data_IF_048899726294
#
_entry.id   IF_048899726294
#
_cell.length_a   1.000
_cell.length_b   1.000
_cell.length_c   1.000
_cell.angle_alpha   90.00
_cell.angle_beta   90.00
_cell.angle_gamma   90.00
#
_symmetry.space_group_name_H-M   'P 1'
#
loop_
_entity.id
_entity.type
_entity.pdbx_description
1 polymer ?
#
# COMPACT_ATOMS: atom_id res chain seq x y z
N UNK A 1 -58.92 -54.20 28.90
CA UNK A 1 -57.61 -54.47 28.91
C UNK A 1 -57.42 -54.46 27.44
N UNK A 2 -57.14 -53.43 26.95
CA UNK A 2 -56.39 -52.45 25.71
C UNK A 2 -54.93 -52.74 25.34
N UNK A 3 -54.34 -53.32 24.28
CA UNK A 3 -53.19 -52.93 23.68
C UNK A 3 -52.90 -51.72 22.95
N UNK A 4 -52.06 -50.70 23.26
CA UNK A 4 -51.05 -49.95 22.71
C UNK A 4 -50.04 -50.31 21.73
N UNK A 5 -50.38 -50.07 20.81
CA UNK A 5 -49.34 -50.59 19.44
C UNK A 5 -48.67 -49.25 19.25
N UNK A 6 -47.62 -49.30 19.44
CA UNK A 6 -46.58 -48.17 18.91
C UNK A 6 -45.91 -48.43 17.92
N UNK A 7 -46.02 -47.40 16.86
CA UNK A 7 -46.01 -47.30 15.32
C UNK A 7 -44.41 -46.63 15.38
N UNK A 8 -43.04 -47.70 15.39
CA UNK A 8 -42.28 -46.83 15.29
C UNK A 8 -41.79 -46.15 13.75
N UNK A 9 -41.95 -44.90 13.47
CA UNK A 9 -41.18 -44.31 12.40
C UNK A 9 -39.81 -44.50 12.35
N UNK A 10 -39.49 -45.13 11.15
CA UNK A 10 -37.92 -44.68 10.86
C UNK A 10 -37.41 -43.44 9.55
N UNK A 11 -37.16 -42.46 10.90
CA UNK A 11 -36.55 -41.89 9.67
C UNK A 11 -35.13 -42.10 8.96
N UNK A 12 -35.02 -42.48 7.88
CA UNK A 12 -33.91 -42.44 6.87
C UNK A 12 -33.46 -40.85 6.71
N UNK A 13 -31.96 -40.28 7.78
CA UNK A 13 -31.51 -39.46 7.66
C UNK A 13 -30.35 -39.89 6.12
N UNK A 14 -30.58 -39.11 5.09
CA UNK A 14 -29.96 -39.78 4.41
C UNK A 14 -28.91 -38.45 4.39
N UNK A 15 -27.64 -38.84 4.84
CA UNK A 15 -25.95 -37.98 4.94
C UNK A 15 -25.21 -37.90 3.64
N UNK A 16 -25.79 -36.73 2.65
CA UNK A 16 -25.45 -36.06 1.73
C UNK A 16 -24.12 -35.36 2.14
N UNK A 17 -22.99 -36.70 1.98
CA UNK A 17 -21.40 -36.27 1.67
C UNK A 17 -21.13 -35.36 0.53
N UNK A 18 -21.31 -33.79 1.01
CA UNK A 18 -20.36 -33.04 0.15
C UNK A 18 -19.13 -33.26 -0.01
N UNK A 19 -18.44 -33.66 -0.73
CA UNK A 19 -17.35 -33.97 -1.57
C UNK A 19 -16.48 -32.25 -1.75
N UNK A 20 -15.99 -31.72 -1.65
CA UNK A 20 -15.33 -30.45 -1.67
C UNK A 20 -14.23 -31.24 -2.60
N UNK A 21 -14.13 -31.45 -3.84
CA UNK A 21 -13.57 -31.93 -5.14
C UNK A 21 -12.30 -29.89 -4.65
N UNK A 22 -11.52 -30.20 -4.14
CA UNK A 22 -10.12 -28.95 -4.61
C UNK A 22 -9.62 -29.53 -5.75
N UNK A 23 -10.06 -29.09 -6.58
CA UNK A 23 -9.36 -28.98 -7.88
C UNK A 23 -8.18 -27.83 -7.83
N UNK A 24 -7.16 -28.70 -7.55
CA UNK A 24 -5.99 -27.84 -8.32
C UNK A 24 -5.69 -26.54 -9.16
N UNK A 25 -6.19 -25.86 -9.46
CA UNK A 25 -6.13 -24.97 -10.64
C UNK A 25 -5.33 -24.35 -10.21
N UNK A 26 -4.05 -24.49 -10.87
CA UNK A 26 -2.93 -23.28 -11.40
C UNK A 26 -3.55 -22.35 -11.91
N UNK A 27 -4.80 -21.75 -11.60
CA UNK A 27 -5.52 -20.64 -12.49
C UNK A 27 -4.80 -19.18 -12.24
N UNK A 28 -4.08 -18.39 -12.79
CA UNK A 28 -3.74 -16.65 -12.84
C UNK A 28 -4.79 -16.38 -11.69
N UNK A 29 -3.15 -15.85 -11.17
CA UNK A 29 -3.37 -15.16 -9.38
C UNK A 29 -3.62 -13.57 -10.06
N UNK A 30 -4.44 -13.36 -11.50
CA UNK A 30 -4.31 -11.66 -11.77
C UNK A 30 -5.75 -11.63 -11.84
N UNK A 31 -6.93 -12.84 -11.12
CA UNK A 31 -8.26 -11.95 -11.56
C UNK A 31 -8.88 -12.48 -10.23
N UNK A 32 -9.12 -11.12 -10.07
CA UNK A 32 -10.06 -10.80 -8.55
C UNK A 32 -11.70 -11.00 -9.04
N UNK A 33 -12.88 -11.77 -8.32
CA UNK A 33 -13.93 -11.77 -9.10
C UNK A 33 -14.47 -10.43 -8.80
N UNK A 34 -15.81 -10.32 -9.98
CA UNK A 34 -16.71 -8.61 -10.19
C UNK A 34 -16.55 -8.20 -8.20
N UNK A 35 -17.31 -9.14 -8.00
CA UNK A 35 -17.71 -8.53 -6.13
C UNK A 35 -16.33 -8.16 -5.44
N UNK A 36 -15.20 -9.44 -5.52
CA UNK A 36 -14.20 -8.18 -4.98
C UNK A 36 -13.71 -7.01 -5.43
N UNK A 37 -13.90 -6.74 -6.71
CA UNK A 37 -13.34 -5.63 -7.44
C UNK A 37 -14.35 -4.63 -6.47
N UNK A 38 -15.30 -4.97 -6.31
CA UNK A 38 -16.67 -3.81 -6.55
C UNK A 38 -16.25 -3.70 -5.03
N UNK A 39 -15.95 -4.53 -4.13
CA UNK A 39 -15.77 -4.11 -2.38
C UNK A 39 -14.78 -3.34 -2.40
N UNK A 40 -13.83 -3.52 -3.10
CA UNK A 40 -12.15 -2.93 -3.05
C UNK A 40 -12.57 -1.51 -3.21
N UNK A 41 -13.55 -1.26 -4.76
CA UNK A 41 -13.42 0.09 -4.83
C UNK A 41 -14.90 0.86 -4.25
N UNK A 42 -15.13 0.19 -3.31
CA UNK A 42 -16.07 0.88 -2.66
C UNK A 42 -15.10 1.69 -1.35
N UNK A 43 -14.19 0.89 -1.22
CA UNK A 43 -13.60 1.43 0.39
C UNK A 43 -13.16 2.79 -0.18
N UNK A 44 -12.32 3.28 -1.39
CA UNK A 44 -11.81 4.91 -1.33
C UNK A 44 -12.86 5.37 -1.75
N UNK A 45 -14.18 5.41 -2.34
CA UNK A 45 -15.17 5.80 -3.06
C UNK A 45 -16.16 6.31 -1.34
N UNK A 46 -15.94 5.73 -0.48
CA UNK A 46 -16.99 5.98 0.71
C UNK A 46 -16.00 6.97 1.63
N UNK A 47 -14.79 6.74 1.39
CA UNK A 47 -14.02 8.14 2.34
C UNK A 47 -13.57 9.26 1.20
N UNK A 48 -12.90 9.27 0.19
CA UNK A 48 -12.06 10.73 -0.63
C UNK A 48 -12.95 11.36 -0.34
N UNK A 49 -14.39 11.73 -0.58
CA UNK A 49 -15.33 13.32 -0.05
C UNK A 49 -15.68 13.20 1.58
N UNK A 50 -15.36 12.70 2.39
CA UNK A 50 -15.55 12.22 3.61
C UNK A 50 -14.50 13.40 4.33
N UNK A 51 -14.75 14.24 4.64
CA UNK A 51 -14.25 15.30 5.53
C UNK A 51 -13.65 14.98 6.96
N UNK A 52 -14.61 14.37 7.63
CA UNK A 52 -14.56 14.13 9.01
C UNK A 52 -15.08 12.74 9.40
N UNK A 53 -14.32 12.42 10.38
CA UNK A 53 -13.35 12.21 11.17
C UNK A 53 -12.24 12.91 10.49
N UNK A 54 -11.08 13.76 10.96
CA UNK A 54 -9.99 13.80 10.44
C UNK A 54 -8.66 14.37 11.00
N UNK A 55 -7.75 14.06 10.77
CA UNK A 55 -5.91 14.30 11.69
C UNK A 55 -5.45 15.12 10.50
N UNK A 56 -5.15 16.54 10.28
CA UNK A 56 -4.33 16.95 10.09
C UNK A 56 -2.95 17.29 10.00
N UNK A 57 -2.35 16.91 10.87
CA UNK A 57 -0.84 16.82 11.64
C UNK A 57 -0.15 17.92 11.31
N UNK A 58 -0.80 19.23 11.61
CA UNK A 58 0.21 20.10 10.90
C UNK A 58 0.38 21.04 12.50
N UNK A 59 1.39 21.60 11.99
CA UNK A 59 1.78 22.54 13.61
C UNK A 59 1.03 24.00 13.08
N UNK A 60 0.83 24.75 14.06
CA UNK A 60 -0.35 26.16 14.13
C UNK A 60 1.11 26.69 14.33
N UNK A 61 1.46 28.22 13.84
CA UNK A 61 2.41 28.97 14.33
C UNK A 61 1.46 30.31 14.53
N UNK A 62 0.13 30.43 14.39
CA UNK A 62 -1.08 31.43 14.82
C UNK A 62 -2.34 30.80 14.92
N UNK A 63 -3.19 31.19 15.00
CA UNK A 63 -5.01 30.95 15.17
C UNK A 63 -5.09 30.90 13.81
N UNK A 64 -4.84 31.95 12.89
CA UNK A 64 -4.88 31.59 11.42
C UNK A 64 -4.89 30.80 10.72
N UNK A 65 -3.82 29.73 11.44
CA UNK A 65 -3.89 28.65 10.64
C UNK A 65 -4.59 27.34 10.97
N UNK A 66 -5.56 27.85 12.40
CA UNK A 66 -6.47 26.83 12.51
C UNK A 66 -8.01 26.96 11.11
N UNK A 67 -7.58 26.43 10.16
CA UNK A 67 -8.75 25.74 8.97
C UNK A 67 -8.78 24.41 8.61
N UNK A 68 -10.31 24.23 7.86
CA UNK A 68 -10.21 22.95 7.62
C UNK A 68 -9.55 22.20 7.09
N UNK A 69 -9.59 20.61 7.14
CA UNK A 69 -8.93 19.86 6.08
C UNK A 69 -9.35 20.51 4.64
N UNK A 70 -10.51 20.24 4.22
CA UNK A 70 -10.96 20.78 2.83
C UNK A 70 -10.17 22.50 2.67
N UNK A 71 -10.34 23.21 3.91
CA UNK A 71 -9.75 24.51 3.04
C UNK A 71 -7.80 24.45 3.38
N UNK A 72 -7.55 23.61 4.03
CA UNK A 72 -5.85 23.33 4.05
C UNK A 72 -5.40 22.44 2.70
N UNK A 73 -6.03 21.59 2.74
CA UNK A 73 -6.21 20.40 1.84
C UNK A 73 -6.97 20.24 0.70
N UNK A 74 -7.12 21.08 -0.39
CA UNK A 74 -8.69 20.80 -0.93
C UNK A 74 -8.43 19.35 -2.53
N UNK A 75 -7.62 19.21 -2.50
CA UNK A 75 -7.12 17.80 -3.39
C UNK A 75 -7.40 16.83 -2.11
N UNK A 76 -6.61 16.92 -1.58
CA UNK A 76 -6.86 15.45 -0.01
C UNK A 76 -7.12 15.26 1.14
N UNK A 77 -8.24 16.16 1.45
CA UNK A 77 -8.81 16.20 2.49
C UNK A 77 -9.67 15.08 3.37
N UNK A 78 -9.93 14.43 2.07
CA UNK A 78 -10.89 12.67 2.87
C UNK A 78 -10.36 11.88 3.45
N UNK A 79 -10.49 10.76 4.07
CA UNK A 79 -10.04 9.82 4.00
C UNK A 79 -9.66 9.53 5.64
N UNK A 80 -9.45 10.79 6.66
CA UNK A 80 -8.81 10.70 7.65
C UNK A 80 -7.77 11.95 7.72
N UNK A 81 -6.84 11.50 6.92
CA UNK A 81 -5.67 12.14 6.70
C UNK A 81 -5.08 12.17 5.28
N UNK A 82 -4.18 13.19 5.12
CA UNK A 82 -3.83 13.57 3.89
C UNK A 82 -2.88 12.55 2.58
N UNK A 83 -2.20 11.90 3.66
CA UNK A 83 -1.37 10.49 2.95
C UNK A 83 -2.71 9.02 2.66
N UNK A 84 -3.70 8.76 3.48
CA UNK A 84 -5.05 8.45 3.17
C UNK A 84 -5.48 8.91 2.40
N UNK A 85 -6.34 9.34 1.79
CA UNK A 85 -6.79 10.60 0.99
C UNK A 85 -5.94 10.47 -0.37
N UNK A 86 -4.65 10.33 -0.52
CA UNK A 86 -3.79 10.22 -1.79
C UNK A 86 -4.10 8.67 -1.79
N UNK A 87 -3.77 7.72 -0.73
CA UNK A 87 -4.17 6.18 -1.21
C UNK A 87 -5.44 5.80 -1.52
N UNK A 88 -6.34 6.78 -1.33
CA UNK A 88 -7.43 6.89 -1.85
C UNK A 88 -7.67 6.77 -3.28
N UNK A 89 -7.00 8.12 -3.60
CA UNK A 89 -6.76 8.76 -5.14
C UNK A 89 -5.98 7.63 -6.19
N UNK A 90 -4.84 7.39 -5.20
CA UNK A 90 -3.62 5.87 -6.22
C UNK A 90 -4.95 5.21 -6.10
N UNK A 91 -5.90 4.71 -5.07
CA UNK A 91 -6.68 3.39 -5.68
C UNK A 91 -8.31 3.64 -6.54
N UNK A 92 -8.50 4.16 -6.70
CA UNK A 92 -9.50 4.61 -7.63
C UNK A 92 -8.99 4.37 -9.17
N UNK A 93 -7.56 5.32 -9.27
CA UNK A 93 -6.73 4.86 -10.41
C UNK A 93 -6.25 3.67 -10.97
N UNK A 94 -5.94 2.96 -10.09
CA UNK A 94 -5.38 1.67 -10.20
C UNK A 94 -6.82 0.71 -10.65
N UNK A 95 -7.89 0.94 -9.80
CA UNK A 95 -9.05 0.09 -9.82
C UNK A 95 -9.53 0.60 -11.35
N UNK A 96 -10.13 1.80 -11.73
CA UNK A 96 -10.17 2.10 -12.80
C UNK A 96 -9.48 1.60 -14.09
N UNK A 97 -7.72 1.43 -13.77
CA UNK A 97 -6.86 1.55 -14.76
C UNK A 97 -7.16 -0.48 -15.10
N UNK A 98 -7.14 -0.99 -14.18
CA UNK A 98 -7.31 -2.34 -14.29
C UNK A 98 -8.48 -3.09 -14.40
N UNK A 99 -9.73 -2.31 -14.22
CA UNK A 99 -11.13 -2.58 -14.41
C UNK A 99 -12.17 -1.70 -14.56
N UNK A 100 -11.94 -1.02 -16.22
CA UNK A 100 -12.24 0.29 -16.62
C UNK A 100 -13.76 0.32 -16.96
N UNK A 101 -14.65 -1.06 -16.83
CA UNK A 101 -16.01 -0.90 -16.73
C UNK A 101 -16.61 -1.43 -15.58
N UNK A 102 -15.61 -1.26 -14.15
CA UNK A 102 -15.94 -1.33 -13.00
C UNK A 102 -17.62 -0.33 -12.49
N UNK A 103 -18.71 -0.60 -12.11
CA UNK A 103 -19.58 0.05 -11.53
C UNK A 103 -19.20 1.33 -10.75
N UNK A 104 -19.75 2.70 -11.03
CA UNK A 104 -19.53 3.76 -10.58
C UNK A 104 -18.23 4.19 -11.16
N UNK A 105 -17.45 4.06 -12.77
CA UNK A 105 -16.39 4.35 -13.16
C UNK A 105 -15.97 5.73 -13.28
N UNK A 106 -17.43 6.21 -13.48
CA UNK A 106 -17.60 7.63 -14.14
C UNK A 106 -17.91 8.83 -12.64
N UNK A 107 -18.50 8.13 -11.79
CA UNK A 107 -18.46 8.65 -10.42
C UNK A 107 -17.08 8.87 -10.12
N UNK A 108 -16.22 8.24 -9.82
CA UNK A 108 -14.75 7.71 -9.95
C UNK A 108 -14.27 8.85 -10.83
N UNK A 109 -14.19 8.92 -11.57
CA UNK A 109 -13.51 10.08 -12.93
C UNK A 109 -14.24 11.37 -12.29
N UNK A 110 -14.97 11.78 -12.38
CA UNK A 110 -15.84 12.92 -11.82
C UNK A 110 -15.54 13.68 -10.32
N UNK A 111 -14.85 12.46 -9.38
CA UNK A 111 -14.30 13.03 -7.91
C UNK A 111 -12.96 13.11 -8.62
N UNK A 112 -12.50 12.59 -9.14
CA UNK A 112 -10.74 12.47 -9.26
C UNK A 112 -10.80 14.00 -10.28
N UNK A 113 -11.50 14.57 -10.98
CA UNK A 113 -11.54 15.73 -11.80
C UNK A 113 -11.69 16.86 -10.84
N UNK A 114 -12.50 16.93 -9.97
CA UNK A 114 -13.43 17.62 -8.57
C UNK A 114 -11.98 17.93 -7.81
N UNK A 115 -11.34 17.07 -7.48
CA UNK A 115 -10.12 17.20 -6.54
C UNK A 115 -8.44 17.34 -6.85
N UNK A 116 -8.37 16.73 -8.33
CA UNK A 116 -6.59 17.10 -9.00
C UNK A 116 -7.11 18.79 -10.20
N UNK A 117 -7.65 19.64 -9.27
CA UNK A 117 -7.43 20.85 -10.51
C UNK A 117 -6.31 21.47 -10.20
N UNK A 118 -6.29 22.72 -10.92
CA UNK A 118 -4.94 23.33 -11.27
C UNK A 118 -5.22 24.29 -10.17
N UNK A 119 -5.91 24.68 -9.55
CA UNK A 119 -6.10 25.57 -8.26
C UNK A 119 -5.93 24.57 -6.90
N UNK A 120 -6.46 23.52 -6.87
CA UNK A 120 -6.55 23.10 -6.10
C UNK A 120 -4.98 21.98 -5.54
N UNK A 121 -4.20 21.83 -6.67
CA UNK A 121 -3.11 21.55 -6.45
C UNK A 121 -1.99 22.30 -6.13
N UNK A 122 -2.31 23.82 -6.35
CA UNK A 122 -1.39 24.96 -6.50
C UNK A 122 -1.79 25.22 -5.51
N UNK A 123 -2.56 25.00 -4.44
CA UNK A 123 -2.69 25.26 -2.78
C UNK A 123 -2.14 24.15 -2.25
N UNK A 124 -1.55 22.86 -2.69
CA UNK A 124 -1.20 21.73 -2.02
C UNK A 124 0.39 22.09 -2.21
N UNK A 125 0.95 22.40 -2.67
CA UNK A 125 2.62 22.84 -3.43
C UNK A 125 2.68 24.48 -2.33
N UNK A 126 1.83 25.46 -2.64
CA UNK A 126 1.92 26.12 -1.43
C UNK A 126 2.59 25.75 -0.25
N UNK A 127 1.57 25.06 0.02
CA UNK A 127 1.55 24.49 1.64
C UNK A 127 2.59 23.24 2.14
N UNK A 128 3.22 22.79 0.96
CA UNK A 128 4.42 22.28 1.25
C UNK A 128 5.45 22.79 1.13
N UNK A 129 5.44 24.15 0.24
CA UNK A 129 6.41 24.67 0.22
C UNK A 129 7.11 26.20 1.65
N UNK A 130 5.69 25.69 2.13
CA UNK A 130 5.66 26.67 3.76
C UNK A 130 5.69 25.37 4.69
N UNK A 131 6.04 24.35 4.43
CA UNK A 131 5.86 23.28 5.11
C UNK A 131 7.18 22.00 4.82
N UNK A 132 8.22 22.06 4.62
CA UNK A 132 8.97 21.31 3.71
C UNK A 132 9.35 19.58 4.37
N UNK A 133 8.68 19.54 5.90
CA UNK A 133 8.90 18.40 6.53
C UNK A 133 7.45 17.51 6.74
N UNK A 134 6.46 18.20 6.53
CA UNK A 134 5.36 17.62 6.20
C UNK A 134 4.79 16.30 5.20
N UNK A 135 4.63 15.64 5.68
CA UNK A 135 4.38 13.74 4.84
C UNK A 135 5.37 13.23 4.88
N UNK A 136 6.83 13.58 5.16
CA UNK A 136 7.95 13.17 4.85
C UNK A 136 8.08 11.88 5.81
N UNK A 137 8.75 10.72 4.94
CA UNK A 137 8.40 10.56 3.86
C UNK A 137 6.97 9.96 2.98
N UNK A 138 6.32 9.09 3.92
CA UNK A 138 5.12 8.26 3.43
C UNK A 138 3.81 8.88 2.76
N UNK A 139 3.70 10.17 2.88
CA UNK A 139 2.86 10.85 1.97
C UNK A 139 3.33 11.11 0.83
N UNK A 140 4.66 11.92 0.61
CA UNK A 140 5.38 12.17 -0.50
C UNK A 140 5.28 10.72 -1.02
N UNK A 141 5.51 9.82 -1.41
CA UNK A 141 5.78 8.64 -1.62
C UNK A 141 4.75 7.94 -2.30
N UNK A 142 3.65 7.74 -1.57
CA UNK A 142 2.35 7.63 -1.98
C UNK A 142 1.57 8.67 -3.26
N UNK A 143 2.05 10.21 -3.11
CA UNK A 143 1.98 10.76 -4.17
C UNK A 143 2.73 10.83 -5.30
N UNK A 144 3.89 10.46 -5.02
CA UNK A 144 4.35 9.70 -6.37
C UNK A 144 4.39 8.51 -6.97
N UNK A 145 3.64 7.64 -6.11
CA UNK A 145 2.90 6.59 -6.68
C UNK A 145 1.66 7.19 -7.20
N UNK A 146 1.09 7.95 -7.23
CA UNK A 146 -0.17 8.26 -7.63
C UNK A 146 -0.56 8.66 -8.87
N UNK A 147 0.97 9.84 -9.33
CA UNK A 147 1.52 10.17 -10.46
C UNK A 147 1.91 9.14 -11.22
N UNK A 148 2.59 8.58 -10.92
CA UNK A 148 3.34 7.28 -11.40
C UNK A 148 1.95 6.60 -11.96
N UNK A 149 1.07 6.18 -11.33
CA UNK A 149 -0.26 5.44 -11.92
C UNK A 149 -1.34 5.82 -12.74
N UNK A 150 -1.55 7.39 -12.45
CA UNK A 150 -1.66 8.10 -13.97
C UNK A 150 -1.23 8.31 -14.61
N UNK A 151 0.18 7.97 -15.15
CA UNK A 151 1.17 8.18 -15.98
C UNK A 151 0.53 6.84 -17.11
N UNK A 152 0.56 5.66 -16.08
CA UNK A 152 0.11 4.34 -16.76
C UNK A 152 -1.08 4.35 -17.11
N UNK A 153 -1.60 4.95 -16.92
CA UNK A 153 -3.76 4.97 -17.33
C UNK A 153 -4.00 5.51 -18.34
N UNK A 154 -4.06 4.33 -19.15
CA UNK A 154 -4.95 4.79 -20.69
C UNK A 154 -6.03 4.79 -21.12
N UNK A 155 -6.32 6.51 -20.28
CA UNK A 155 -7.68 6.39 -20.70
C UNK A 155 -7.91 8.47 -21.05
N UNK A 156 -8.57 9.28 -21.31
CA UNK A 156 -8.77 10.58 -22.36
C UNK A 156 -8.80 11.25 -20.49
N UNK A 157 -9.53 10.52 -19.57
CA UNK A 157 -8.99 11.69 -18.83
C UNK A 157 -7.53 11.95 -17.33
N UNK A 158 -7.05 10.89 -17.70
CA UNK A 158 -5.62 10.64 -17.13
C UNK A 158 -4.62 12.05 -17.23
N UNK A 159 -4.60 12.32 -18.99
CA UNK A 159 -3.70 13.52 -19.08
C UNK A 159 -4.05 14.76 -18.67
N UNK A 160 -5.13 15.12 -18.71
CA UNK A 160 -5.22 16.53 -17.70
C UNK A 160 -5.07 16.22 -16.01
N UNK A 161 -5.35 15.15 -15.85
CA UNK A 161 -5.41 15.27 -14.37
C UNK A 161 -3.33 14.87 -13.73
N UNK A 162 -2.56 14.49 -15.30
CA UNK A 162 -1.30 14.00 -14.75
C UNK A 162 -0.89 15.69 -15.07
N UNK A 163 -1.23 16.08 -16.13
CA UNK A 163 -0.56 17.45 -16.13
C UNK A 163 -1.04 18.86 -14.87
N UNK A 164 -2.07 17.98 -13.98
CA UNK A 164 -2.79 18.64 -13.13
C UNK A 164 -2.12 18.73 -12.33
N UNK A 165 -1.69 17.57 -11.71
CA UNK A 165 -0.99 16.99 -10.12
C UNK A 165 0.37 16.97 -10.62
N UNK A 166 1.32 17.28 -11.60
CA UNK A 166 2.85 17.40 -11.64
C UNK A 166 3.23 18.33 -11.43
N UNK A 167 3.06 19.43 -11.07
CA UNK A 167 3.56 20.74 -9.94
C UNK A 167 3.80 20.03 -9.10
N UNK A 168 2.66 18.94 -7.97
CA UNK A 168 3.39 18.55 -6.80
C UNK A 168 4.18 17.67 -6.92
N UNK A 169 4.11 17.18 -7.51
CA UNK A 169 5.16 15.95 -8.05
C UNK A 169 6.25 16.31 -7.39
N UNK A 170 6.65 17.14 -9.05
CA UNK A 170 7.97 18.10 -8.64
C UNK A 170 8.34 18.39 -8.06
N UNK A 171 7.55 19.19 -7.05
CA UNK A 171 7.84 19.93 -5.76
C UNK A 171 8.22 18.81 -4.64
N UNK A 172 8.12 17.63 -4.81
CA UNK A 172 7.78 16.49 -3.99
C UNK A 172 8.89 15.89 -4.11
N UNK A 173 9.58 15.88 -6.30
CA UNK A 173 10.98 15.53 -5.91
C UNK A 173 12.13 16.33 -5.84
N UNK A 174 11.64 17.74 -5.47
CA UNK A 174 12.59 18.60 -5.43
C UNK A 174 13.09 18.82 -4.01
N UNK A 175 12.12 18.33 -3.19
CA UNK A 175 11.77 18.29 -1.54
C UNK A 175 12.88 16.81 -1.13
N UNK A 176 12.71 16.05 -1.88
CA UNK A 176 13.45 14.71 -1.94
C UNK A 176 15.26 15.23 -1.84
N UNK A 177 15.58 15.89 -3.19
CA UNK A 177 16.52 15.98 -3.27
C UNK A 177 17.41 16.66 -2.58
N UNK A 178 16.56 18.02 -2.00
CA UNK A 178 16.93 18.71 -0.79
C UNK A 178 17.32 17.96 0.48
N UNK A 179 16.34 17.19 1.03
CA UNK A 179 16.74 16.36 2.10
C UNK A 179 17.56 15.15 1.97
N UNK A 180 17.85 14.19 1.25
CA UNK A 180 17.95 13.57 1.39
C UNK A 180 20.04 13.66 1.42
N UNK A 181 20.60 14.65 1.08
CA UNK A 181 22.31 14.83 1.68
C UNK A 181 22.31 15.22 3.00
N UNK A 182 21.01 15.62 3.38
CA UNK A 182 20.87 16.21 5.18
C UNK A 182 20.25 14.72 5.88
N UNK A 183 19.69 13.78 5.63
CA UNK A 183 19.64 12.60 6.28
C UNK A 183 20.97 11.44 6.35
N UNK A 184 21.91 11.66 7.40
CA UNK A 184 22.56 11.11 7.64
C UNK A 184 22.76 9.60 8.14
N UNK A 185 21.64 9.46 8.60
CA UNK A 185 21.53 7.82 9.08
C UNK A 185 20.06 7.82 8.42
N UNK A 186 19.32 6.06 8.08
CA UNK A 186 17.98 6.05 7.71
C UNK A 186 17.51 5.95 8.45
N UNK A 187 16.31 6.05 8.59
CA UNK A 187 15.06 5.58 9.51
C UNK A 187 14.69 4.01 8.96
N UNK A 188 14.69 3.24 10.12
CA UNK A 188 14.51 1.70 10.15
C UNK A 188 13.58 1.34 10.80
N UNK A 189 11.72 1.58 10.61
CA UNK A 189 11.08 1.44 11.26
C UNK A 189 9.86 0.89 10.44
N UNK A 190 8.58 0.32 11.35
CA UNK A 190 7.86 -0.36 10.86
C UNK A 190 6.78 0.61 10.15
N UNK A 191 7.33 1.89 10.43
CA UNK A 191 5.96 3.06 10.31
C UNK A 191 6.24 4.24 9.08
N UNK A 192 4.94 4.65 8.94
CA UNK A 192 5.16 6.17 8.62
C UNK A 192 6.71 6.58 7.73
N UNK A 193 8.00 7.15 8.92
CA UNK A 193 8.94 7.54 8.90
C UNK A 193 10.42 6.73 8.20
N UNK A 194 9.82 5.03 8.16
CA UNK A 194 11.02 4.39 6.88
C UNK A 194 11.13 4.78 5.90
N UNK A 195 12.14 5.20 5.63
CA UNK A 195 13.58 5.74 4.50
C UNK A 195 13.32 5.12 3.48
N UNK A 196 13.23 3.56 3.77
CA UNK A 196 13.71 2.65 2.64
C UNK A 196 12.32 2.78 1.17
N UNK A 197 11.06 2.47 2.28
CA UNK A 197 9.70 2.55 1.78
C UNK A 197 9.38 3.59 1.09
N UNK A 198 9.82 4.80 1.37
CA UNK A 198 9.77 5.95 1.21
C UNK A 198 10.92 6.33 -0.03
N UNK A 199 11.69 5.85 -0.39
CA UNK A 199 12.76 6.11 -1.28
C UNK A 199 12.07 4.76 -2.31
N UNK A 200 11.65 3.91 -2.18
CA UNK A 200 11.26 2.55 -3.02
C UNK A 200 10.08 3.36 -4.22
N UNK A 201 9.01 3.85 -3.61
CA UNK A 201 8.01 4.76 -4.74
C UNK A 201 8.97 6.10 -5.45
N UNK A 202 9.93 6.98 -4.78
CA UNK A 202 10.13 7.57 -5.31
C UNK A 202 11.48 7.23 -6.30
N UNK A 203 11.74 5.95 -6.30
CA UNK A 203 12.59 5.80 -7.26
C UNK A 203 11.77 5.10 -8.22
N UNK A 204 10.83 4.32 -8.00
CA UNK A 204 9.76 4.13 -9.60
C UNK A 204 9.41 4.94 -10.19
N UNK A 205 9.03 6.36 -9.63
CA UNK A 205 8.58 7.70 -10.28
C UNK A 205 10.16 8.22 -11.24
N UNK A 206 10.82 7.64 -10.62
CA UNK A 206 12.22 9.01 -11.01
C UNK A 206 12.82 8.20 -12.27
N UNK A 207 12.28 6.62 -12.02
CA UNK A 207 12.21 6.07 -13.26
C UNK A 207 11.32 6.46 -14.59
N UNK A 208 10.69 6.18 -14.14
CA UNK A 208 8.91 6.29 -15.17
C UNK A 208 9.22 7.96 -16.00
N UNK A 209 9.48 8.67 -15.08
CA UNK A 209 9.57 10.14 -15.18
C UNK A 209 10.96 10.52 -15.85
N UNK A 210 11.82 10.05 -16.05
CA UNK A 210 13.05 10.59 -16.55
C UNK A 210 13.46 11.30 -15.22
N UNK A 211 13.54 11.53 -14.28
CA UNK A 211 13.88 12.58 -13.35
C UNK A 211 15.39 11.44 -12.91
N UNK A 212 16.36 12.13 -13.59
CA UNK A 212 17.83 12.20 -12.81
C UNK A 212 18.30 12.73 -11.78
N UNK A 213 17.43 13.80 -11.95
CA UNK A 213 18.14 14.56 -10.32
C UNK A 213 17.70 13.10 -9.35
N UNK A 214 16.42 13.07 -9.24
CA UNK A 214 15.78 12.62 -7.89
C UNK A 214 16.46 11.03 -7.94
N UNK A 215 16.67 10.55 -8.98
CA UNK A 215 17.31 8.93 -9.03
C UNK A 215 18.61 8.77 -9.24
N UNK A 216 19.18 10.13 -9.42
CA UNK A 216 20.44 9.62 -8.85
C UNK A 216 21.13 10.32 -7.05
N UNK A 217 20.37 11.00 -6.85
CA UNK A 217 20.14 11.54 -5.20
C UNK A 217 19.62 10.17 -4.65
N UNK A 218 18.48 9.48 -4.85
CA UNK A 218 18.11 8.09 -4.52
C UNK A 218 19.02 6.89 -4.57
N UNK A 219 20.31 6.92 -5.46
CA UNK A 219 20.50 5.66 -5.78
C UNK A 219 21.95 5.23 -4.89
N UNK A 220 22.47 6.79 -5.12
CA UNK A 220 23.61 7.26 -4.07
C UNK A 220 23.56 7.02 -2.43
N UNK A 221 22.11 7.69 -1.90
CA UNK A 221 21.92 7.33 -0.19
C UNK A 221 21.17 5.87 -0.28
N UNK A 222 20.57 5.42 -1.41
CA UNK A 222 20.63 3.99 -0.73
C UNK A 222 21.86 2.89 -0.70
N UNK A 223 22.70 3.35 -1.69
CA UNK A 223 23.83 2.56 -1.07
C UNK A 223 25.04 2.98 -0.62
N UNK A 224 24.41 4.52 0.05
CA UNK A 224 25.12 4.88 1.89
C UNK A 224 24.66 3.89 2.31
N UNK A 225 23.72 3.76 2.89
CA UNK A 225 22.72 3.48 4.21
C UNK A 225 22.80 2.14 3.67
N UNK A 226 22.31 0.84 2.63
CA UNK A 226 21.90 -0.22 2.86
C UNK A 226 23.01 -1.31 2.38
N UNK A 227 24.17 -0.43 1.27
CA UNK A 227 24.75 -1.48 0.72
C UNK A 227 25.84 -2.55 1.36
N UNK A 228 26.05 -2.41 2.59
CA UNK A 228 27.09 -3.06 3.59
C UNK A 228 25.99 -3.66 4.70
N UNK A 229 24.76 -3.45 4.71
CA UNK A 229 23.32 -4.17 5.79
C UNK A 229 24.02 -5.79 5.63
N UNK A 230 24.12 -6.41 7.12
CA UNK A 230 23.72 -7.74 6.94
C UNK A 230 23.22 -8.01 7.78
N UNK A 231 22.96 -9.31 7.56
CA UNK A 231 21.95 -10.54 8.75
C UNK A 231 20.72 -9.21 9.50
N UNK A 232 20.04 -8.99 8.68
CA UNK A 232 18.72 -7.99 8.99
C UNK A 232 17.91 -9.27 10.28
N UNK A 233 17.32 -8.12 11.63
CA UNK A 233 17.23 -9.08 12.53
C UNK A 233 15.34 -8.96 11.69
N UNK A 234 15.01 -9.71 10.97
CA UNK A 234 13.51 -10.08 11.08
C UNK A 234 13.01 -10.94 11.62
N UNK A 235 13.70 -11.55 12.44
CA UNK A 235 12.88 -12.32 13.59
C UNK A 235 12.48 -10.91 14.79
N UNK A 236 13.24 -10.07 14.70
CA UNK A 236 12.10 -9.54 15.54
C UNK A 236 11.05 -8.39 14.92
N UNK A 237 10.65 -8.66 14.02
CA UNK A 237 9.35 -8.14 13.30
C UNK A 237 8.30 -9.09 13.92
N UNK A 238 7.45 -8.57 13.89
CA UNK A 238 6.69 -6.99 14.15
C UNK A 238 7.12 -6.29 15.20
N UNK A 239 7.29 -5.19 15.36
CA UNK A 239 7.10 -4.61 16.53
C UNK A 239 5.50 -4.16 16.61
N UNK A 240 4.99 -3.34 17.60
CA UNK A 240 3.72 -3.75 18.44
C UNK A 240 2.48 -3.46 16.96
N UNK A 241 3.03 -2.31 16.20
CA UNK A 241 1.91 -1.76 15.27
C UNK A 241 2.80 -1.34 14.04
N UNK A 242 3.45 -2.35 13.84
CA UNK A 242 4.11 -2.16 12.30
C UNK A 242 3.09 -2.48 10.92
N UNK A 243 3.11 -1.39 10.33
CA UNK A 243 2.78 -1.80 9.02
C UNK A 243 3.50 -2.31 7.52
N UNK A 244 4.73 -2.04 7.94
CA UNK A 244 5.90 -2.06 6.93
C UNK A 244 6.99 -3.16 7.84
N UNK A 245 7.64 -4.27 7.07
CA UNK A 245 8.90 -4.94 7.39
C UNK A 245 9.93 -3.62 7.02
N UNK A 246 10.72 -3.45 8.17
CA UNK A 246 11.91 -2.57 7.92
C UNK A 246 12.86 -3.47 6.96
N UNK A 247 13.15 -4.76 7.39
CA UNK A 247 13.86 -5.12 6.65
C UNK A 247 13.26 -5.25 5.07
N UNK A 248 12.30 -5.95 5.17
CA UNK A 248 11.83 -6.38 3.72
C UNK A 248 11.82 -4.98 2.91
N UNK A 249 11.41 -3.41 3.17
CA UNK A 249 11.29 -2.54 2.93
C UNK A 249 12.68 -1.96 2.03
N UNK A 250 13.62 -2.27 3.43
CA UNK A 250 14.89 -2.35 2.83
C UNK A 250 15.58 -3.31 1.06
N UNK A 251 15.15 -4.72 1.66
CA UNK A 251 15.08 -5.55 0.66
C UNK A 251 14.57 -5.22 -0.97
N UNK A 252 13.21 -4.58 -1.03
CA UNK A 252 12.41 -4.08 -1.82
C UNK A 252 13.15 -2.88 -2.52
N UNK A 253 13.49 -1.95 -1.58
CA UNK A 253 14.91 -0.60 -2.73
C UNK A 253 15.82 -1.63 -3.30
N UNK A 254 16.49 -1.59 -2.14
CA UNK A 254 18.08 -2.60 -3.16
C UNK A 254 17.69 -3.61 -4.01
N UNK A 255 16.36 -4.32 -4.25
CA UNK A 255 16.67 -4.91 -5.48
C UNK A 255 16.11 -4.13 -6.94
N UNK A 256 15.35 -2.69 -6.32
CA UNK A 256 15.92 -2.18 -7.76
C UNK A 256 16.80 -1.16 -7.77
N UNK A 257 17.51 -1.20 -7.46
CA UNK A 257 19.16 -0.30 -7.43
C UNK A 257 20.05 -1.13 -8.02
N UNK A 258 19.85 -1.97 -6.98
CA UNK A 258 21.34 -3.15 -7.20
C UNK A 258 21.76 -4.13 -8.67
N UNK A 259 22.31 -3.97 -9.96
CA UNK A 259 22.32 -5.26 -10.50
C UNK A 259 21.95 -6.32 -10.25
N UNK A 260 21.22 -7.30 -10.79
CA UNK A 260 21.15 -8.72 -10.52
C UNK A 260 21.64 -9.14 -9.65
N UNK A 261 23.36 -9.35 -10.45
CA UNK A 261 24.17 -10.31 -9.46
C UNK A 261 24.72 -9.86 -8.01
N UNK A 262 24.87 -8.76 -8.25
CA UNK A 262 24.89 -7.43 -6.87
C UNK A 262 23.92 -8.11 -6.06
N UNK A 263 22.70 -7.74 -6.62
CA UNK A 263 21.96 -8.15 -5.73
C UNK A 263 21.64 -9.24 -4.87
N UNK A 264 21.68 -10.69 -6.29
CA UNK A 264 21.64 -11.87 -5.22
C UNK A 264 22.72 -12.62 -4.19
N UNK A 265 23.92 -11.38 -4.62
CA UNK A 265 24.80 -11.74 -3.40
C UNK A 265 24.68 -11.20 -2.36
N UNK A 266 23.99 -9.66 -1.76
CA UNK A 266 23.61 -8.69 -1.41
C UNK A 266 22.58 -9.05 -0.24
N UNK A 267 21.55 -9.80 -0.68
CA UNK A 267 20.68 -10.51 -0.18
C UNK A 267 20.96 -11.73 0.39
N UNK A 268 21.75 -12.57 0.00
CA UNK A 268 21.84 -14.09 1.05
C UNK A 268 22.76 -13.51 1.89
N UNK A 269 23.58 -12.35 2.02
CA UNK A 269 24.36 -11.58 3.34
C UNK A 269 23.49 -11.13 4.58
N UNK A 270 22.38 -10.50 3.69
CA UNK A 270 21.59 -9.30 4.14
C UNK A 270 20.22 -10.61 4.75
N UNK A 271 19.69 -11.57 4.51
CA UNK A 271 18.90 -12.22 4.97
C UNK A 271 19.15 -13.26 4.25
N UNK A 272 20.14 -13.98 5.27
CA UNK A 272 20.80 -15.37 4.87
C UNK A 272 19.32 -16.91 4.88
N UNK A 273 18.51 -16.80 5.39
CA UNK A 273 17.68 -17.58 5.85
C UNK A 273 16.13 -17.56 4.67
N UNK A 274 16.44 -16.88 3.85
CA UNK A 274 15.38 -16.68 3.24
C UNK A 274 15.22 -16.76 1.71
N UNK A 275 16.84 -17.84 1.65
CA UNK A 275 17.24 -18.58 0.21
C UNK A 275 16.79 -19.91 0.68
N UNK A 276 16.34 -20.39 1.63
CA UNK A 276 15.76 -21.43 1.30
C UNK A 276 14.64 -21.97 1.50
N UNK A 277 14.33 -23.20 0.82
CA UNK A 277 13.06 -23.41 -0.14
C UNK A 277 11.88 -23.56 1.46
N UNK A 278 12.39 -23.58 2.66
CA UNK A 278 11.36 -24.08 3.81
C UNK A 278 11.70 -23.07 4.79
N UNK A 279 12.00 -21.51 4.51
CA UNK A 279 11.77 -20.18 4.89
C UNK A 279 10.21 -20.15 5.12
N UNK A 280 10.12 -19.27 6.22
CA UNK A 280 9.30 -18.94 7.08
C UNK A 280 8.69 -17.73 7.74
N UNK A 281 7.83 -17.34 7.60
CA UNK A 281 7.20 -15.55 7.89
C UNK A 281 5.78 -16.06 8.65
N UNK A 282 5.58 -15.66 9.75
CA UNK A 282 4.67 -15.62 10.21
C UNK A 282 3.83 -14.46 9.99
N UNK A 283 2.44 -14.45 9.55
CA UNK A 283 1.83 -13.24 9.84
C UNK A 283 1.25 -12.10 11.53
N UNK A 284 1.96 -11.20 11.08
CA UNK A 284 1.15 -10.34 11.78
C UNK A 284 0.01 -10.35 12.29
N UNK A 285 -0.76 -10.66 13.33
CA UNK A 285 -1.78 -11.02 14.30
C UNK A 285 -2.00 -9.77 15.00
N UNK A 286 -3.78 -9.53 15.01
CA UNK A 286 -4.44 -7.84 15.00
C UNK A 286 -4.86 -8.97 16.66
N UNK A 287 -4.62 -8.43 17.76
CA UNK A 287 -5.16 -9.37 19.25
C UNK A 287 -7.08 -8.06 19.19
N UNK A 288 -6.72 -6.76 19.27
CA UNK A 288 -8.00 -6.18 19.34
C UNK A 288 -8.15 -5.08 18.20
N UNK A 289 -9.31 -5.47 17.34
CA UNK A 289 -9.63 -5.05 16.22
C UNK A 289 -10.06 -3.77 16.54
N UNK A 290 -10.56 -3.03 18.29
CA UNK A 290 -11.29 -1.96 18.44
C UNK A 290 -10.12 -0.99 18.56
N UNK A 291 -8.81 -1.62 18.20
CA UNK A 291 -7.90 -0.25 18.27
C UNK A 291 -6.75 0.58 16.80
N UNK A 292 -7.30 1.33 16.94
CA UNK A 292 -6.73 1.61 15.40
C UNK A 292 -5.52 1.61 15.20
N UNK A 293 -4.66 1.49 16.44
CA UNK A 293 -3.07 1.17 16.08
C UNK A 293 -3.31 -0.54 15.98
N UNK A 294 -3.41 -1.07 16.41
CA UNK A 294 -3.07 -2.62 16.40
C UNK A 294 -3.75 -3.07 15.15
N UNK A 295 -5.01 -3.00 14.28
CA UNK A 295 -5.05 -3.36 12.94
C UNK A 295 -3.99 -2.59 11.78
N UNK A 296 -2.99 -2.09 12.17
CA UNK A 296 -2.21 -2.10 11.22
C UNK A 296 -1.17 -3.50 10.97
N UNK A 297 -1.48 -4.44 12.20
CA UNK A 297 -0.94 -5.83 11.78
C UNK A 297 -1.26 -6.49 10.38
N UNK A 298 -2.53 -5.77 9.85
CA UNK A 298 -3.21 -6.72 8.92
C UNK A 298 -2.46 -5.83 7.73
N UNK A 299 -2.08 -4.57 7.60
CA UNK A 299 -0.78 -3.94 6.61
C UNK A 299 -0.16 -4.36 6.10
N UNK A 300 1.38 -5.00 7.76
CA UNK A 300 2.29 -5.30 7.48
C UNK A 300 1.88 -6.53 6.77
N UNK A 301 0.81 -7.75 6.82
CA UNK A 301 0.90 -8.80 5.89
C UNK A 301 1.11 -8.03 4.45
N UNK A 302 -0.19 -7.41 4.06
CA UNK A 302 -0.25 -7.39 2.94
C UNK A 302 1.32 -6.08 2.22
N UNK A 303 1.68 -5.50 3.17
CA UNK A 303 3.27 -5.13 2.62
C UNK A 303 4.47 -6.00 2.88
N UNK A 304 4.22 -7.29 3.66
CA UNK A 304 5.34 -7.76 3.23
C UNK A 304 5.13 -8.84 2.26
N UNK A 305 3.38 -8.83 1.57
CA UNK A 305 3.23 -9.83 0.61
C UNK A 305 3.53 -8.88 -0.78
N UNK A 306 3.35 -7.92 -1.28
CA UNK A 306 3.86 -6.92 -1.90
C UNK A 306 5.46 -7.39 -2.49
N UNK A 307 6.23 -7.28 -1.37
CA UNK A 307 7.77 -7.38 -1.44
C UNK A 307 7.93 -8.69 -2.23
N UNK A 308 7.37 -9.75 -1.12
CA UNK A 308 7.73 -11.42 -1.12
C UNK A 308 7.38 -11.56 -2.74
N UNK A 309 6.22 -10.96 -3.08
CA UNK A 309 6.11 -11.05 -4.54
C UNK A 309 7.09 -10.75 -5.52
N UNK A 310 6.96 -9.49 -5.44
CA UNK A 310 8.47 -8.79 -5.98
C UNK A 310 9.43 -9.64 -6.43
N UNK A 311 9.93 -9.99 -5.15
CA UNK A 311 10.85 -10.74 -5.29
C UNK A 311 11.03 -12.02 -5.69
N UNK A 312 10.06 -13.14 -6.03
CA UNK A 312 9.59 -13.94 -6.44
C UNK A 312 9.22 -14.00 -8.13
N UNK A 313 8.63 -12.48 -8.51
CA UNK A 313 8.61 -12.48 -9.47
C UNK A 313 9.38 -12.05 -10.53
N UNK A 314 10.66 -11.46 -9.81
CA UNK A 314 12.16 -11.09 -10.28
C UNK A 314 13.20 -12.42 -10.35
N UNK A 315 13.39 -12.72 -9.38
CA UNK A 315 14.17 -13.92 -9.43
C UNK A 315 13.80 -15.13 -8.80
N UNK A 316 13.79 -16.53 -9.86
CA UNK A 316 13.10 -17.58 -10.11
C UNK A 316 13.77 -18.44 -8.40
N UNK A 317 14.70 -17.96 -7.91
CA UNK A 317 15.50 -18.66 -6.55
C UNK A 317 14.40 -18.61 -5.54
N UNK A 318 13.64 -17.30 -5.74
CA UNK A 318 12.97 -16.82 -4.37
C UNK A 318 11.35 -17.26 -5.19
N UNK A 319 10.95 -18.05 -6.49
CA UNK A 319 9.78 -18.23 -5.97
C UNK A 319 9.08 -19.23 -5.00
N UNK A 320 9.65 -19.92 -4.23
CA UNK A 320 9.14 -20.36 -2.98
C UNK A 320 8.12 -19.31 -2.07
N UNK A 321 8.82 -17.96 -2.08
CA UNK A 321 7.97 -17.03 -1.46
C UNK A 321 6.85 -16.64 -1.82
N UNK A 322 6.36 -16.73 -3.09
CA UNK A 322 5.04 -16.76 -3.50
C UNK A 322 4.02 -17.13 -2.59
N UNK A 323 3.83 -18.82 -2.17
CA UNK A 323 3.30 -19.19 -1.19
C UNK A 323 3.08 -18.44 -0.14
N UNK A 324 4.29 -17.49 0.78
CA UNK A 324 4.47 -17.20 2.00
C UNK A 324 3.69 -15.75 1.41
N UNK A 325 3.74 -14.94 0.20
CA UNK A 325 2.81 -13.91 0.10
C UNK A 325 1.55 -13.77 -0.08
N UNK A 326 0.88 -15.06 -0.58
CA UNK A 326 -0.51 -15.94 -0.27
C UNK A 326 -1.06 -16.27 1.19
N UNK A 327 -0.28 -16.66 1.56
CA UNK A 327 -0.71 -17.23 3.61
C UNK A 327 -1.03 -15.42 3.75
N UNK A 328 0.04 -14.37 3.86
CA UNK A 328 -0.41 -13.36 4.15
C UNK A 328 -1.59 -12.63 4.20
N UNK A 329 -1.81 -12.14 2.44
CA UNK A 329 -2.90 -11.63 1.59
C UNK A 329 -4.45 -12.50 2.15
N UNK A 330 -4.15 -13.79 2.28
CA UNK A 330 -5.37 -14.55 2.77
C UNK A 330 -5.68 -14.31 4.11
N UNK A 331 -4.73 -14.18 5.11
CA UNK A 331 -5.23 -14.05 6.43
C UNK A 331 -5.71 -12.46 6.59
N UNK A 332 -5.37 -11.57 5.48
CA UNK A 332 -5.86 -10.29 6.46
C UNK A 332 -6.82 -9.78 5.51
N UNK A 333 -7.23 -10.19 3.97
CA UNK A 333 -7.81 -9.69 3.21
C UNK A 333 -9.47 -9.70 3.53
N UNK A 334 -9.85 -10.68 4.50
CA UNK A 334 -11.19 -10.95 4.85
C UNK A 334 -11.56 -9.75 6.15
N UNK A 335 -10.53 -9.44 6.55
CA UNK A 335 -10.71 -8.12 7.30
C UNK A 335 -11.14 -6.59 6.82
N UNK A 336 -10.49 -6.28 5.55
CA UNK A 336 -10.48 -4.94 5.05
C UNK A 336 -11.89 -4.70 5.09
N UNK A 337 -13.01 -5.28 6.19
CA UNK A 337 -14.63 -4.40 5.90
C UNK A 337 -15.24 -4.57 7.04
N UNK A 338 -14.57 -4.94 8.44
CA UNK A 338 -14.75 -5.45 9.24
C UNK A 338 -14.30 -4.22 10.52
N UNK A 339 -13.55 -3.32 10.33
CA UNK A 339 -12.48 -2.38 10.76
C UNK A 339 -13.37 -1.12 11.07
N UNK A 340 -13.09 -0.41 12.30
CA UNK A 340 -13.30 0.85 12.36
C UNK A 340 -12.97 1.94 11.54
N UNK A 341 -13.60 2.99 11.27
CA UNK A 341 -13.16 3.69 10.04
C UNK A 341 -11.86 4.34 10.32
N UNK A 342 -11.21 4.69 11.37
CA UNK A 342 -9.84 4.99 12.11
C UNK A 342 -8.67 4.15 11.35
N UNK A 343 -8.84 2.85 11.38
CA UNK A 343 -8.09 1.78 11.55
C UNK A 343 -8.41 0.77 9.77
N UNK A 344 -9.39 1.31 9.42
CA UNK A 344 -9.79 0.49 8.15
C UNK A 344 -9.75 1.56 6.52
N UNK A 345 -9.90 2.70 6.85
CA UNK A 345 -9.62 3.20 5.56
C UNK A 345 -8.41 3.75 4.38
N UNK A 346 -7.30 3.17 5.03
CA UNK A 346 -6.68 2.92 4.18
C UNK A 346 -5.74 1.23 3.36
N UNK A 347 -6.28 0.32 4.59
CA UNK A 347 -6.10 -1.35 4.46
C UNK A 347 -6.57 -1.09 3.26
N UNK A 348 -7.31 -0.55 2.04
CA UNK A 348 -7.64 -1.13 0.88
C UNK A 348 -6.89 -0.83 -0.28
N UNK A 349 -6.18 0.16 -0.09
CA UNK A 349 -5.06 0.53 -0.74
C UNK A 349 -3.82 -0.47 -0.41
N UNK A 350 -3.54 -0.85 0.38
CA UNK A 350 -2.46 -1.86 0.84
C UNK A 350 -2.61 -3.22 -0.04
N UNK A 351 -4.15 -3.95 0.31
CA UNK A 351 -4.32 -5.06 0.03
C UNK A 351 -4.30 -4.68 -2.01
N UNK A 352 -4.80 -3.61 -2.62
CA UNK A 352 -5.01 -3.62 -3.70
C UNK A 352 -3.63 -3.75 -4.51
N UNK A 353 -2.61 -2.95 -3.84
CA UNK A 353 -0.97 -2.88 -4.02
C UNK A 353 -0.93 -4.43 -3.62
N UNK A 354 -0.67 -4.90 -2.91
CA UNK A 354 -0.60 -6.56 -2.77
C UNK A 354 -0.87 -7.57 -3.92
N UNK A 355 -2.29 -7.15 -4.05
CA UNK A 355 -2.97 -8.37 -5.08
C UNK A 355 -3.06 -8.20 -6.35
N UNK A 356 -2.67 -6.54 -6.99
CA UNK A 356 -2.56 -6.46 -8.22
C UNK A 356 -1.12 -5.76 -9.06
N UNK A 357 -0.20 -5.66 -8.13
CA UNK A 357 1.40 -5.24 -8.13
C UNK A 357 2.17 -6.51 -7.87
#
# INVERSE_FOLDING_TARGET
MGVIVLNKSIFHSSLMLIAFFITDSSADEKNLSTEQVSNLFKLPLSCVEVEYPNKLGQVLKSQDDLLSPKQLHPSFYGCFDWHSSVHGHWSLVRLLRSYPNIENAENAKNILKKHLTVENIQREVDYLRDNPSWERPYGWAWLLKLASEIKKWNDPVADGLGANLQPLADEISYLYIQHLPKLIYPIRVGEHSNTAFGLTFAWDYAVLFEDKGLRKAIEKRALDYYKNDRDCPIHWEPSGYDFLSPCLSELDLMRRILPKESFLAWVKDFLPSMSHTDYRLEVGKVSDRTDGKLVHLDGLNFSRAWVLKGLSNQYKDYEHLRKIAKTHINFSLPNLVNDGYEGGHWLGSFAIYALLD
#
